data_IF_034361537174
#
_entry.id   IF_034361537174
#
_cell.length_a   1.000
_cell.length_b   1.000
_cell.length_c   1.000
_cell.angle_alpha   90.00
_cell.angle_beta   90.00
_cell.angle_gamma   90.00
#
_symmetry.space_group_name_H-M   'P 1'
#
loop_
_entity.id
_entity.type
_entity.pdbx_description
1 polymer ?
#
# COMPACT_ATOMS: atom_id res chain seq x y z
N UNK A 1 9.76 -30.27 -4.55
CA UNK A 1 9.02 -28.51 -4.97
C UNK A 1 7.66 -29.16 -4.32
N UNK A 2 6.82 -27.84 -3.65
CA UNK A 2 5.36 -27.46 -3.62
C UNK A 2 4.93 -26.80 -4.16
N UNK A 3 3.78 -27.52 -5.13
CA UNK A 3 3.26 -26.18 -5.82
C UNK A 3 2.25 -25.18 -5.04
N UNK A 4 2.94 -23.60 -4.66
CA UNK A 4 1.96 -23.23 -4.05
C UNK A 4 1.46 -21.99 -4.63
N UNK A 5 0.76 -21.26 -5.02
CA UNK A 5 -0.10 -20.52 -5.33
C UNK A 5 0.51 -19.07 -5.45
N UNK A 6 1.28 -18.60 -6.78
CA UNK A 6 1.85 -16.97 -7.15
C UNK A 6 1.95 -15.97 -5.82
N UNK A 7 0.53 -16.11 -4.96
CA UNK A 7 0.00 -14.86 -3.75
C UNK A 7 0.14 -15.56 -2.18
N UNK A 8 1.51 -16.12 -2.46
CA UNK A 8 1.71 -17.09 -0.96
C UNK A 8 0.41 -17.85 -0.56
N UNK A 9 0.02 -18.82 -1.83
CA UNK A 9 -1.06 -19.76 -1.32
C UNK A 9 -2.34 -19.77 -1.66
N UNK A 10 -2.90 -17.79 -1.73
CA UNK A 10 -3.86 -17.78 -2.52
C UNK A 10 -4.77 -17.65 -3.67
N UNK A 11 -5.82 -17.96 -3.79
CA UNK A 11 -6.70 -18.51 -5.01
C UNK A 11 -7.12 -17.34 -5.70
N UNK A 12 -7.09 -15.99 -4.95
CA UNK A 12 -7.59 -14.94 -5.51
C UNK A 12 -6.78 -13.70 -5.15
N UNK A 13 -5.54 -13.59 -4.63
CA UNK A 13 -4.10 -13.18 -4.25
C UNK A 13 -4.12 -11.69 -4.44
N UNK A 14 -4.49 -11.43 -5.66
CA UNK A 14 -4.57 -10.06 -6.47
C UNK A 14 -5.54 -8.64 -5.77
N UNK A 15 -6.65 -9.74 -6.55
CA UNK A 15 -7.85 -8.78 -6.06
C UNK A 15 -9.12 -9.57 -5.93
N UNK A 16 -9.70 -9.57 -5.27
CA UNK A 16 -11.27 -9.93 -4.86
C UNK A 16 -12.32 -9.37 -3.96
N UNK A 17 -13.52 -9.04 -4.98
CA UNK A 17 -14.13 -8.14 -3.86
C UNK A 17 -15.74 -7.72 -4.88
N UNK A 18 -16.55 -7.49 -3.88
CA UNK A 18 -17.89 -7.23 -4.89
C UNK A 18 -18.57 -5.25 -4.66
N UNK A 19 -19.41 -4.81 -5.41
CA UNK A 19 -19.49 -3.92 -5.62
C UNK A 19 -21.06 -3.16 -5.85
N UNK A 20 -20.81 -2.33 -5.71
CA UNK A 20 -22.50 -1.69 -6.05
C UNK A 20 -21.74 -0.33 -6.49
N UNK A 21 -22.49 -0.03 -7.98
CA UNK A 21 -21.87 1.07 -9.31
C UNK A 21 -23.29 2.29 -8.97
N UNK A 22 -23.02 3.31 -8.87
CA UNK A 22 -23.96 4.44 -9.42
C UNK A 22 -23.05 5.16 -10.67
N UNK A 23 -24.09 5.71 -10.76
CA UNK A 23 -23.14 7.26 -12.04
C UNK A 23 -22.20 8.16 -11.29
N UNK A 24 -22.42 8.02 -9.91
CA UNK A 24 -21.38 9.02 -8.89
C UNK A 24 -20.65 8.57 -8.42
N UNK A 25 -20.80 7.22 -7.79
CA UNK A 25 -19.68 6.63 -7.44
C UNK A 25 -19.66 5.09 -7.54
N UNK A 26 -18.42 3.95 -6.78
CA UNK A 26 -18.66 2.69 -6.77
C UNK A 26 -18.20 2.63 -5.42
N UNK A 27 -18.87 1.84 -4.95
CA UNK A 27 -18.68 1.51 -3.45
C UNK A 27 -18.03 -0.35 -3.34
N UNK A 28 -16.84 -0.85 -3.00
CA UNK A 28 -16.87 -1.98 -3.07
C UNK A 28 -16.78 -2.67 -1.53
N UNK A 29 -16.22 -4.39 -1.56
CA UNK A 29 -16.31 -4.76 -0.49
C UNK A 29 -15.21 -5.69 -0.51
N UNK A 30 -13.83 -6.30 -0.24
CA UNK A 30 -13.24 -7.28 -0.35
C UNK A 30 -11.64 -7.12 -0.18
N UNK A 31 -10.72 -7.62 -0.76
CA UNK A 31 -9.29 -7.75 -1.01
C UNK A 31 -9.19 -6.80 -2.19
N UNK A 32 -8.53 -5.46 -2.03
CA UNK A 32 -8.10 -4.47 -3.03
C UNK A 32 -6.98 -3.26 -2.76
N UNK A 33 -6.77 -3.16 -3.64
CA UNK A 33 -5.31 -2.12 -3.54
C UNK A 33 -5.71 -0.85 -2.81
N UNK A 34 -4.68 -0.58 -2.01
CA UNK A 34 -5.43 1.00 -1.41
C UNK A 34 -5.00 2.09 -2.30
N UNK A 35 -5.26 3.34 -1.60
CA UNK A 35 -5.23 5.01 -2.56
C UNK A 35 -4.15 5.27 -2.91
N UNK A 36 -2.96 4.75 -2.34
CA UNK A 36 -1.52 5.16 -3.09
C UNK A 36 -1.13 4.45 -4.01
N UNK A 37 -1.66 3.27 -4.43
CA UNK A 37 -1.65 2.25 -5.94
C UNK A 37 -2.35 2.73 -6.87
N UNK A 38 -3.80 2.99 -6.24
CA UNK A 38 -4.66 3.64 -7.00
C UNK A 38 -4.65 4.76 -8.30
N UNK A 39 -3.76 6.12 -7.17
CA UNK A 39 -3.64 7.25 -7.53
C UNK A 39 -2.19 7.55 -7.86
N UNK A 40 -1.47 7.08 -7.56
CA UNK A 40 0.29 7.46 -7.81
C UNK A 40 1.35 6.40 -7.92
N UNK A 41 0.47 4.89 -7.97
CA UNK A 41 1.38 3.32 -8.62
C UNK A 41 1.57 3.51 -10.14
N UNK A 42 0.07 3.96 -10.46
CA UNK A 42 1.06 4.31 -12.30
C UNK A 42 1.90 5.51 -12.96
N UNK A 43 2.21 6.54 -12.13
CA UNK A 43 3.17 7.27 -12.04
C UNK A 43 4.70 7.09 -11.97
N UNK A 44 4.63 5.70 -10.87
CA UNK A 44 6.28 4.90 -10.77
C UNK A 44 6.77 4.93 -11.55
N UNK A 45 7.85 4.71 -11.90
CA UNK A 45 8.73 4.04 -13.17
C UNK A 45 9.11 2.66 -13.11
N UNK A 46 8.71 2.39 -11.99
CA UNK A 46 9.11 1.06 -11.63
C UNK A 46 7.06 0.66 -12.13
N UNK A 47 6.07 1.01 -12.18
CA UNK A 47 5.24 0.36 -13.03
C UNK A 47 4.41 0.34 -14.20
N UNK A 48 5.74 1.02 -14.78
CA UNK A 48 5.65 1.90 -16.38
C UNK A 48 6.25 0.90 -17.06
N UNK A 49 7.93 0.64 -16.67
CA UNK A 49 8.85 0.72 -17.98
C UNK A 49 9.93 -0.57 -17.04
N UNK A 50 10.29 0.39 -16.15
CA UNK A 50 11.75 0.30 -14.82
C UNK A 50 11.67 -1.56 -14.24
N UNK A 51 9.80 -1.90 -14.26
CA UNK A 51 9.43 -3.15 -13.49
C UNK A 51 10.32 -2.83 -11.96
N UNK A 52 9.91 -3.98 -11.00
CA UNK A 52 10.74 -3.93 -9.49
C UNK A 52 12.03 -3.17 -9.35
N UNK A 53 12.78 -2.82 -10.17
CA UNK A 53 13.95 -2.59 -10.41
C UNK A 53 14.42 -0.88 -10.09
N UNK A 54 12.97 -0.12 -10.15
CA UNK A 54 12.88 0.88 -10.05
C UNK A 54 11.92 1.38 -8.69
N UNK A 55 11.64 0.09 -8.42
CA UNK A 55 10.84 0.20 -6.77
C UNK A 55 11.31 0.62 -5.95
N UNK A 56 10.93 1.73 -5.25
CA UNK A 56 11.26 2.35 -4.04
C UNK A 56 11.72 0.85 -3.28
N UNK A 57 12.71 0.82 -2.62
CA UNK A 57 13.26 -0.28 -1.74
C UNK A 57 12.02 -1.49 -1.07
N UNK A 58 11.92 -2.76 -1.21
CA UNK A 58 11.47 -3.26 -0.48
C UNK A 58 9.74 -2.63 -0.76
N UNK A 59 9.89 -1.94 -1.42
CA UNK A 59 7.97 -1.31 -2.00
C UNK A 59 7.58 -0.98 -0.22
N UNK A 60 8.95 -0.13 0.13
CA UNK A 60 7.99 0.26 1.41
C UNK A 60 7.14 1.12 1.54
N UNK A 61 6.54 1.55 0.16
CA UNK A 61 5.24 2.87 0.61
C UNK A 61 4.28 2.06 -0.42
N UNK A 62 4.45 1.13 -0.57
CA UNK A 62 3.33 -0.03 -1.59
C UNK A 62 3.00 0.72 -2.60
N UNK A 63 3.85 1.45 -3.52
CA UNK A 63 3.44 2.10 -4.91
C UNK A 63 3.64 0.85 -5.78
N UNK A 64 4.24 0.09 -5.78
CA UNK A 64 4.35 -0.74 -6.76
C UNK A 64 3.47 -2.41 -6.10
N UNK A 65 2.64 -1.76 -5.31
CA UNK A 65 1.42 -2.98 -4.83
C UNK A 65 1.65 -4.38 -4.90
N UNK A 66 3.04 -4.29 -3.73
CA UNK A 66 3.22 -5.28 -3.04
C UNK A 66 2.19 -6.20 -2.14
N UNK A 67 1.66 -5.25 -1.20
CA UNK A 67 0.20 -5.84 -0.47
C UNK A 67 -0.57 -5.09 -0.69
N UNK A 68 -1.94 -5.96 -0.50
CA UNK A 68 -3.27 -5.69 -1.20
C UNK A 68 -3.83 -5.66 0.57
N UNK A 69 -5.29 -4.99 0.55
CA UNK A 69 -5.55 -4.72 1.71
C UNK A 69 -7.22 -5.47 2.03
N UNK A 70 -7.31 -6.43 2.95
CA UNK A 70 -8.38 -7.42 3.00
C UNK A 70 -9.20 -6.74 4.30
N UNK A 71 -10.71 -7.27 3.69
CA UNK A 71 -11.68 -7.09 4.76
C UNK A 71 -12.03 -5.55 3.89
N UNK A 72 -11.72 -5.02 3.15
CA UNK A 72 -11.52 -3.79 2.62
C UNK A 72 -13.09 -3.05 2.16
N UNK A 73 -13.54 -2.15 2.77
CA UNK A 73 -14.56 -0.89 2.22
C UNK A 73 -13.76 0.01 1.68
N UNK A 74 -13.93 0.03 -0.12
CA UNK A 74 -13.89 0.97 -0.17
C UNK A 74 -14.75 1.83 -1.48
N UNK A 75 -14.52 3.42 -1.31
CA UNK A 75 -15.12 4.36 -1.94
C UNK A 75 -14.34 4.89 -3.19
N UNK A 76 -15.01 4.81 -4.62
CA UNK A 76 -14.07 5.18 -5.27
C UNK A 76 -15.22 6.73 -6.30
N UNK A 77 -15.08 7.74 -6.66
CA UNK A 77 -15.68 9.03 -7.50
C UNK A 77 -16.06 8.40 -8.71
N UNK A 78 -16.96 9.03 -9.61
CA UNK A 78 -16.64 9.17 -10.92
C UNK A 78 -15.84 10.33 -10.87
N UNK A 79 -15.46 10.25 -12.14
CA UNK A 79 -14.52 11.20 -13.05
C UNK A 79 -15.54 12.25 -13.11
N UNK A 80 -15.20 13.75 -12.19
CA UNK A 80 -15.22 14.96 -12.13
C UNK A 80 -14.55 15.64 -12.88
N UNK A 81 -14.65 15.98 -14.03
CA UNK A 81 -13.87 16.84 -15.53
C UNK A 81 -12.34 16.87 -15.45
N UNK A 82 -12.00 15.00 -14.71
CA UNK A 82 -10.58 14.97 -14.87
C UNK A 82 -9.97 14.37 -13.19
N UNK A 83 -10.67 14.95 -12.30
CA UNK A 83 -10.81 14.23 -10.88
C UNK A 83 -11.48 13.20 -10.62
N UNK A 84 -10.84 12.39 -9.87
CA UNK A 84 -11.48 11.19 -9.20
C UNK A 84 -10.67 11.43 -8.23
N UNK A 85 -11.36 10.85 -6.85
CA UNK A 85 -10.99 10.82 -5.10
C UNK A 85 -11.63 9.43 -4.71
N UNK A 86 -10.90 9.33 -4.08
CA UNK A 86 -11.62 8.09 -3.43
C UNK A 86 -10.93 7.34 -1.97
N UNK A 87 -11.25 6.70 -1.50
CA UNK A 87 -10.52 5.97 0.13
C UNK A 87 -11.36 4.50 0.50
N UNK A 88 -10.17 3.97 0.88
CA UNK A 88 -10.49 2.41 1.62
C UNK A 88 -10.17 2.62 3.39
N UNK A 89 -11.13 1.36 3.59
CA UNK A 89 -10.90 1.07 5.12
C UNK A 89 -11.27 -0.30 5.49
N UNK A 90 -10.08 -0.50 6.47
CA UNK A 90 -10.03 -2.65 6.72
C UNK A 90 -10.44 -2.55 8.21
N UNK A 91 -11.27 -3.35 8.35
CA UNK A 91 -11.37 -3.48 9.65
C UNK A 91 -10.70 -4.34 10.48
N UNK A 92 -9.44 -4.56 9.82
CA UNK A 92 -8.31 -5.18 11.01
C UNK A 92 -8.87 -7.18 10.77
N UNK A 93 -10.18 -7.42 11.28
CA UNK A 93 -10.31 -8.78 11.00
C UNK A 93 -10.63 -9.64 12.66
N UNK A 94 -10.71 -8.44 13.41
CA UNK A 94 -10.46 -9.19 15.20
C UNK A 94 -11.57 -8.66 15.61
N UNK A 95 -12.93 -9.44 16.10
CA UNK A 95 -14.03 -9.37 16.10
C UNK A 95 -13.90 -8.85 17.77
N UNK A 96 -13.98 -7.61 17.88
CA UNK A 96 -14.09 -6.73 19.35
C UNK A 96 -13.08 -5.86 19.46
N UNK A 97 -12.01 -5.76 18.59
CA UNK A 97 -10.72 -4.81 18.50
C UNK A 97 -10.41 -4.40 17.19
N UNK A 98 -11.33 -2.97 17.17
CA UNK A 98 -11.49 -2.38 15.62
C UNK A 98 -10.41 -1.73 15.46
N UNK A 99 -9.37 -0.97 16.72
CA UNK A 99 -8.37 -0.62 16.28
C UNK A 99 -7.28 -1.21 15.93
N UNK A 100 -7.22 -2.54 16.30
CA UNK A 100 -6.08 -3.63 15.51
C UNK A 100 -6.17 -3.76 14.20
N UNK A 101 -4.70 -3.87 13.63
CA UNK A 101 -5.06 -4.66 12.25
C UNK A 101 -5.16 -3.45 11.30
N UNK A 102 -6.03 -2.39 11.10
CA UNK A 102 -7.04 -1.80 11.13
C UNK A 102 -5.94 -0.70 9.95
N UNK A 103 -6.12 -0.45 8.51
CA UNK A 103 -5.71 -0.14 7.79
C UNK A 103 -6.91 0.91 6.81
N UNK A 104 -6.43 2.37 6.85
CA UNK A 104 -7.08 3.32 5.64
C UNK A 104 -6.38 3.93 4.97
N UNK A 105 -6.54 4.46 3.82
CA UNK A 105 -6.28 5.61 2.99
C UNK A 105 -7.13 6.15 2.19
N UNK A 106 -6.68 7.29 1.92
CA UNK A 106 -7.18 8.76 0.80
C UNK A 106 -6.55 8.54 -0.26
N UNK A 107 -7.23 9.34 -1.11
CA UNK A 107 -6.27 9.60 -2.80
C UNK A 107 -7.13 10.33 -3.78
N UNK A 108 -6.60 11.34 -4.15
CA UNK A 108 -7.40 11.93 -5.53
C UNK A 108 -5.43 11.88 -6.65
N UNK A 109 -6.73 11.80 -7.87
CA UNK A 109 -5.85 11.81 -9.19
C UNK A 109 -6.76 12.76 -9.92
N UNK A 110 -5.95 13.71 -10.65
CA UNK A 110 -6.55 14.32 -11.46
C UNK A 110 -5.57 13.97 -13.46
N UNK A 111 -6.46 13.86 -14.52
CA UNK A 111 -6.08 13.49 -15.52
C UNK A 111 -6.82 14.46 -16.70
N UNK A 112 -5.95 15.37 -17.36
CA UNK A 112 -6.78 16.03 -18.34
C UNK A 112 -5.31 17.20 -19.10
N UNK A 113 -6.22 16.28 -20.27
CA UNK A 113 -5.21 16.49 -21.83
C UNK A 113 -3.74 16.02 -21.13
N UNK A 114 -2.51 16.62 -21.34
CA UNK A 114 -1.24 16.13 -21.33
C UNK A 114 -0.78 15.96 -19.43
N UNK A 115 -1.65 16.39 -18.87
CA UNK A 115 -1.64 16.53 -17.81
C UNK A 115 -2.04 15.47 -16.83
N UNK A 116 -1.29 14.35 -15.88
CA UNK A 116 -1.70 13.53 -14.89
C UNK A 116 -0.94 13.40 -13.26
N UNK A 117 -2.01 13.54 -12.64
CA UNK A 117 -1.35 14.04 -11.28
C UNK A 117 -2.22 13.33 -9.98
N UNK A 118 -1.06 12.70 -9.12
CA UNK A 118 -1.76 12.02 -7.68
C UNK A 118 -1.15 12.05 -6.61
N UNK A 119 -1.96 12.14 -5.48
CA UNK A 119 -1.90 12.22 -4.71
C UNK A 119 -2.41 10.96 -3.40
N UNK A 120 -1.38 10.63 -3.01
CA UNK A 120 -2.33 9.24 -1.61
C UNK A 120 -2.25 9.54 -0.50
N UNK A 121 -2.49 9.32 0.40
CA UNK A 121 -1.80 8.74 2.12
C UNK A 121 -2.40 7.41 2.92
N UNK A 122 -2.05 6.72 3.16
CA UNK A 122 -1.98 5.76 3.59
C UNK A 122 -1.54 5.14 5.01
N UNK A 123 -2.23 4.82 6.21
CA UNK A 123 -2.09 4.54 7.17
C UNK A 123 -2.15 2.98 7.57
N UNK A 124 -1.49 2.19 8.07
CA UNK A 124 -0.98 0.76 8.43
C UNK A 124 -1.11 0.71 9.72
N UNK A 125 -1.94 0.19 10.47
CA UNK A 125 -2.02 0.06 11.93
C UNK A 125 -1.40 -1.54 12.07
N UNK A 126 -0.56 -2.00 12.72
CA UNK A 126 0.44 -3.40 12.92
C UNK A 126 0.71 -3.61 11.78
N UNK A 127 1.58 -3.42 10.99
CA UNK A 127 1.87 -3.70 9.58
C UNK A 127 2.48 -5.25 9.08
N UNK A 128 3.01 -5.60 10.46
CA UNK A 128 3.26 -7.24 10.17
C UNK A 128 2.32 -8.14 9.92
N UNK A 129 1.15 -7.96 10.72
CA UNK A 129 0.19 -8.94 11.24
C UNK A 129 -1.02 -8.06 9.37
N UNK A 130 -1.06 -6.83 9.94
CA UNK A 130 -2.67 -6.13 8.76
C UNK A 130 -1.87 -6.17 7.17
N UNK A 131 -0.39 -5.37 7.02
CA UNK A 131 -0.34 -5.37 5.35
C UNK A 131 0.70 -6.49 4.78
N UNK A 132 1.19 -6.97 5.55
CA UNK A 132 2.69 -8.04 5.33
C UNK A 132 2.07 -9.54 5.44
N UNK A 133 1.77 -9.77 6.38
CA UNK A 133 1.18 -11.00 7.33
C UNK A 133 -0.51 -11.11 6.73
N UNK A 134 -0.98 -10.81 5.44
CA UNK A 134 -2.06 -11.36 5.24
C UNK A 134 -2.97 -12.19 3.96
N UNK A 135 -1.97 -13.32 3.92
CA UNK A 135 -2.42 -14.41 3.08
C UNK A 135 -2.58 -15.61 4.19
N UNK A 136 -3.13 -16.68 3.56
CA UNK A 136 -3.07 -18.17 4.34
C UNK A 136 -1.60 -18.45 4.29
N UNK A 137 -0.41 -18.34 4.27
CA UNK A 137 0.93 -19.04 4.60
C UNK A 137 1.40 -17.63 5.92
N UNK A 138 0.59 -16.83 6.22
CA UNK A 138 1.09 -15.90 7.05
C UNK A 138 1.29 -16.45 8.77
N UNK A 139 2.66 -15.64 9.29
CA UNK A 139 2.52 -15.95 10.59
C UNK A 139 1.84 -15.33 11.25
N UNK A 140 0.76 -15.99 12.01
CA UNK A 140 0.07 -15.72 13.44
C UNK A 140 1.10 -14.99 14.50
N UNK A 141 2.37 -14.87 14.60
CA UNK A 141 3.18 -15.38 16.11
C UNK A 141 4.20 -14.70 15.65
N UNK A 142 4.73 -14.71 14.53
CA UNK A 142 6.07 -14.26 14.29
C UNK A 142 6.08 -13.28 12.93
N UNK A 143 7.52 -12.74 12.31
CA UNK A 143 7.59 -11.72 11.27
C UNK A 143 7.29 -12.31 10.01
N UNK A 144 6.32 -11.44 9.53
CA UNK A 144 5.98 -11.40 8.16
C UNK A 144 6.86 -10.97 7.12
N UNK A 145 7.15 -9.94 7.66
CA UNK A 145 8.35 -9.16 6.51
C UNK A 145 9.86 -9.54 6.03
N UNK A 146 9.63 -11.30 6.04
CA UNK A 146 10.26 -12.32 5.61
C UNK A 146 11.55 -11.98 5.50
N UNK A 147 12.72 -12.21 4.47
CA UNK A 147 14.11 -12.11 4.90
C UNK A 147 14.94 -10.30 3.89
N UNK A 148 13.76 -9.57 3.72
CA UNK A 148 14.10 -8.28 3.42
C UNK A 148 14.48 -7.68 3.83
N UNK A 149 16.14 -7.05 3.96
CA UNK A 149 17.34 -6.42 4.15
C UNK A 149 16.80 -4.81 5.00
N UNK A 150 16.37 -4.42 4.15
CA UNK A 150 15.65 -3.25 4.14
C UNK A 150 14.53 -2.90 5.08
N UNK A 151 13.40 -4.14 5.11
CA UNK A 151 12.45 -3.24 5.98
C UNK A 151 12.31 -4.73 6.86
N UNK A 152 12.58 -5.43 6.76
CA UNK A 152 12.61 -6.67 8.02
C UNK A 152 12.92 -6.07 9.52
N UNK A 153 13.50 -5.32 9.62
CA UNK A 153 13.58 -4.36 10.79
C UNK A 153 12.32 -3.90 11.88
N UNK A 154 11.27 -3.60 10.61
CA UNK A 154 10.49 -2.93 11.34
C UNK A 154 9.31 -3.27 11.46
N UNK A 155 9.21 -4.77 11.75
CA UNK A 155 8.22 -5.75 11.64
C UNK A 155 7.68 -5.69 13.19
N UNK A 156 8.36 -5.29 14.08
CA UNK A 156 8.04 -4.53 15.57
C UNK A 156 7.43 -2.98 15.61
N UNK A 157 7.06 -2.14 14.36
CA UNK A 157 6.38 -1.09 14.33
C UNK A 157 4.79 -1.04 14.64
N UNK A 158 4.54 -0.36 15.46
CA UNK A 158 2.91 -0.49 15.39
C UNK A 158 1.93 0.40 14.60
N UNK A 159 2.65 1.28 13.78
CA UNK A 159 2.41 1.80 12.65
C UNK A 159 2.69 2.15 11.65
N UNK A 160 2.79 1.68 10.10
CA UNK A 160 3.54 2.69 8.58
C UNK A 160 2.56 3.43 7.90
N UNK A 161 3.05 4.62 7.89
CA UNK A 161 2.22 5.87 7.78
C UNK A 161 3.31 6.17 6.11
N UNK A 162 2.10 6.54 4.94
CA UNK A 162 2.87 6.67 3.79
C UNK A 162 2.19 8.11 3.01
N UNK A 163 2.98 8.80 2.83
CA UNK A 163 2.39 9.85 2.04
C UNK A 163 3.05 9.84 0.59
N UNK A 164 2.19 10.11 -0.40
CA UNK A 164 3.03 10.09 -1.58
C UNK A 164 2.08 11.06 -2.83
N UNK A 165 3.05 11.98 -3.58
CA UNK A 165 2.26 12.48 -4.33
C UNK A 165 2.96 12.51 -6.35
N UNK A 166 2.84 12.44 -7.17
CA UNK A 166 3.48 12.65 -8.56
C UNK A 166 2.79 13.25 -9.28
N UNK A 167 3.39 13.45 -10.63
CA UNK A 167 2.47 13.76 -11.84
C UNK A 167 3.47 13.81 -12.65
N UNK A 168 3.20 13.34 -14.30
CA UNK A 168 3.62 13.29 -15.05
C UNK A 168 2.78 14.45 -16.39
N UNK A 169 3.72 14.18 -17.29
CA UNK A 169 3.16 15.22 -18.34
C UNK A 169 3.95 14.42 -19.92
N UNK A 170 2.78 14.68 -20.80
CA UNK A 170 2.96 14.30 -22.27
C UNK A 170 3.42 15.27 -22.74
N UNK A 171 4.32 15.32 -23.12
CA UNK A 171 5.04 16.11 -24.91
C UNK A 171 5.28 15.98 -26.15
N UNK A 172 4.19 15.60 -27.40
CA UNK A 172 4.40 15.22 -28.26
C UNK A 172 4.48 13.64 -27.98
N UNK A 173 5.68 12.69 -28.38
CA UNK A 173 6.55 11.33 -28.12
C UNK A 173 6.63 11.01 -26.79
N UNK A 174 7.04 11.91 -25.73
CA UNK A 174 7.97 11.93 -24.35
C UNK A 174 7.03 12.14 -23.67
N UNK A 175 7.02 11.66 -22.80
CA UNK A 175 6.45 11.95 -21.03
C UNK A 175 7.66 12.07 -19.88
N UNK A 176 7.49 13.30 -19.49
CA UNK A 176 8.42 13.73 -18.12
C UNK A 176 7.58 13.60 -16.84
N UNK A 177 8.19 12.73 -15.81
CA UNK A 177 7.45 12.94 -14.57
C UNK A 177 8.02 12.90 -13.38
N UNK A 178 7.59 12.14 -12.39
CA UNK A 178 7.95 11.80 -11.21
C UNK A 178 7.06 11.28 -9.90
N UNK A 179 7.20 10.85 -8.95
CA UNK A 179 6.67 10.35 -7.64
C UNK A 179 7.87 10.72 -6.83
N UNK A 180 6.78 11.14 -5.55
CA UNK A 180 7.90 11.35 -3.99
C UNK A 180 6.89 10.77 -3.01
N UNK A 181 7.31 10.13 -1.79
CA UNK A 181 7.06 9.56 -0.93
C UNK A 181 7.48 9.99 -0.01
N UNK A 182 7.16 9.80 1.83
CA UNK A 182 7.45 9.77 2.61
C UNK A 182 6.55 8.48 3.34
N UNK A 183 7.52 7.69 3.77
CA UNK A 183 7.00 6.27 4.56
C UNK A 183 8.10 6.37 6.00
N UNK A 184 6.91 6.26 7.03
CA UNK A 184 6.99 6.36 8.57
C UNK A 184 6.79 4.54 9.32
N UNK A 185 7.65 4.22 9.53
CA UNK A 185 7.58 3.16 10.74
C UNK A 185 7.64 3.68 11.63
N UNK A 186 6.49 3.69 13.29
CA UNK A 186 6.20 4.28 13.72
C UNK A 186 6.12 3.62 15.32
N UNK A 187 6.80 3.94 16.36
CA UNK A 187 6.56 3.52 17.62
C UNK A 187 7.27 2.05 17.55
N UNK A 188 8.83 1.64 17.20
CA UNK A 188 9.15 0.41 16.83
C UNK A 188 9.44 -0.31 18.31
N UNK A 189 9.18 -1.64 19.04
CA UNK A 189 8.83 -2.46 19.87
C UNK A 189 6.66 -2.14 20.07
N UNK A 190 6.17 -1.68 19.47
CA UNK A 190 4.64 -1.33 19.65
C UNK A 190 3.94 -2.18 19.33
N UNK A 191 4.62 -3.39 18.52
CA UNK A 191 3.17 -4.31 17.97
C UNK A 191 4.26 -5.79 18.60
N UNK A 192 3.32 -6.58 19.03
CA UNK A 192 3.75 -7.93 19.75
C UNK A 192 4.13 -9.04 19.12
N UNK A 193 5.07 -9.63 19.05
CA UNK A 193 5.16 -10.80 18.45
C UNK A 193 6.34 -11.71 18.98
N UNK A 194 7.04 -12.98 18.16
CA UNK A 194 7.77 -13.78 18.44
C UNK A 194 9.14 -13.27 17.60
N UNK A 195 10.17 -12.56 17.91
CA UNK A 195 11.03 -12.19 17.11
C UNK A 195 11.01 -10.86 16.28
N UNK A 196 9.78 -10.30 16.51
CA UNK A 196 9.45 -9.07 15.46
C UNK A 196 10.46 -8.16 15.94
N UNK A 197 11.49 -7.81 16.94
CA UNK A 197 12.64 -6.62 17.18
C UNK A 197 13.83 -8.01 17.33
N UNK A 198 14.47 -8.03 16.52
CA UNK A 198 15.88 -8.63 16.35
C UNK A 198 17.37 -7.67 16.74
N UNK A 199 16.45 -6.71 16.04
CA UNK A 199 17.88 -5.50 16.29
C UNK A 199 17.40 -5.05 17.96
N UNK A 200 16.44 -5.34 18.42
CA UNK A 200 16.63 -4.24 19.79
C UNK A 200 16.06 -2.86 19.80
N UNK A 201 15.73 -2.29 18.85
CA UNK A 201 14.65 -0.93 18.68
C UNK A 201 14.33 -0.87 19.80
N UNK A 202 14.44 0.43 20.94
CA UNK A 202 14.05 0.96 22.52
C UNK A 202 12.98 1.86 21.86
N UNK A 203 11.96 1.64 20.82
CA UNK A 203 11.50 2.98 20.85
C UNK A 203 11.57 3.85 19.74
N UNK A 204 10.53 4.86 18.93
CA UNK A 204 11.02 6.27 17.93
C UNK A 204 10.42 5.75 16.58
N UNK A 205 10.55 6.00 15.71
CA UNK A 205 10.09 6.50 14.16
C UNK A 205 11.40 6.76 13.41
N UNK A 206 11.36 4.96 12.36
CA UNK A 206 12.52 5.39 11.00
C UNK A 206 11.47 6.29 9.73
N UNK A 207 11.78 6.77 9.22
CA UNK A 207 11.35 7.58 8.07
C UNK A 207 12.61 7.12 6.74
N UNK A 208 11.64 7.54 5.77
CA UNK A 208 11.92 7.50 4.20
C UNK A 208 11.53 8.29 3.24
N UNK A 209 12.41 9.45 3.36
CA UNK A 209 11.94 9.89 1.93
C UNK A 209 12.36 9.41 0.18
N UNK A 210 11.56 9.00 -0.13
CA UNK A 210 11.98 8.64 -2.04
C UNK A 210 11.68 9.16 -2.99
N UNK A 211 11.64 9.24 -4.66
CA UNK A 211 12.07 9.85 -5.09
C UNK A 211 12.37 9.30 -6.63
N UNK A 212 11.31 9.07 -7.27
CA UNK A 212 11.71 8.63 -8.89
C UNK A 212 10.91 9.38 -9.83
N UNK A 213 12.07 9.30 -11.30
CA UNK A 213 11.46 10.02 -12.09
C UNK A 213 11.41 9.32 -13.27
N UNK A 214 10.38 9.93 -14.19
CA UNK A 214 10.21 8.33 -15.42
C UNK A 214 10.24 10.30 -16.79
#
# INVERSE_FOLDING_TARGET
MKGSLSQAGDEFGRSAYVGLSSPYDTVTLGRQYDSVVDYIGGLEAGSQWATYFAAHPGDLDNMNNSNRINNAIKYTSANYSGLKFGGLYSLGGIAGQYSRNEIWSLGAGYVQGPLTLGIGYLDIIDPNFSAVGNSAQSSATGSNFGSNVVISGYASAKSQKVFAAGGAYTIGAATIGGTYSNTQFKKLRGEAGVGLNPVEYTGGSAKFPNVNSI
#
